data_IF_515915171791
#
_entry.id   IF_515915171791
#
_cell.length_a   1.000
_cell.length_b   1.000
_cell.length_c   1.000
_cell.angle_alpha   90.00
_cell.angle_beta   90.00
_cell.angle_gamma   90.00
#
_symmetry.space_group_name_H-M   'P 1'
#
loop_
_entity.id
_entity.type
_entity.pdbx_description
1 polymer ?
#
# COMPACT_ATOMS: atom_id res chain seq x y z
N UNK A 1 -26.09 -23.98 0.51
CA UNK A 1 -25.80 -22.34 0.10
C UNK A 1 -24.54 -22.63 -1.02
N UNK A 2 -24.81 -22.36 -2.24
CA UNK A 2 -23.86 -22.97 -3.10
C UNK A 2 -23.19 -21.22 -3.35
N UNK A 3 -21.98 -21.76 -3.08
CA UNK A 3 -20.77 -20.22 -3.42
C UNK A 3 -20.71 -19.75 -4.86
N UNK A 4 -21.46 -18.35 -4.96
CA UNK A 4 -21.50 -18.07 -6.38
C UNK A 4 -19.44 -18.06 -6.83
N UNK A 5 -19.14 -18.85 -7.49
CA UNK A 5 -17.44 -18.05 -8.14
C UNK A 5 -17.99 -16.73 -9.15
N UNK A 6 -17.16 -16.20 -8.49
CA UNK A 6 -16.83 -14.95 -9.53
C UNK A 6 -15.26 -15.10 -10.42
N UNK A 7 -16.13 -14.92 -11.55
CA UNK A 7 -15.24 -15.43 -12.91
C UNK A 7 -15.09 -14.20 -13.78
N UNK A 8 -13.76 -12.65 -13.30
CA UNK A 8 -14.27 -11.50 -14.09
C UNK A 8 -13.72 -12.11 -15.24
N UNK A 9 -14.46 -11.20 -16.08
CA UNK A 9 -14.29 -10.83 -17.43
C UNK A 9 -12.63 -10.58 -18.02
N UNK A 10 -11.93 -10.73 -18.91
CA UNK A 10 -11.31 -10.13 -19.57
C UNK A 10 -11.73 -9.25 -19.89
N UNK A 11 -11.23 -8.11 -20.10
CA UNK A 11 -11.36 -6.85 -19.82
C UNK A 11 -10.03 -6.41 -20.18
N UNK A 12 -9.54 -5.17 -21.14
CA UNK A 12 -8.86 -4.41 -21.47
C UNK A 12 -7.26 -4.87 -21.29
N UNK A 13 -6.14 -5.43 -22.42
CA UNK A 13 -4.90 -5.67 -22.20
C UNK A 13 -3.88 -4.29 -21.94
N UNK A 14 -4.55 -3.66 -20.78
CA UNK A 14 -3.92 -2.30 -20.42
C UNK A 14 -2.99 -2.96 -19.82
N UNK A 15 -1.32 -2.83 -20.02
CA UNK A 15 -0.22 -3.22 -19.48
C UNK A 15 -0.50 -2.83 -17.97
N UNK A 16 -0.38 -4.27 -17.38
CA UNK A 16 -0.47 -3.73 -15.59
C UNK A 16 0.85 -3.99 -15.44
N UNK A 17 1.61 -2.66 -15.01
CA UNK A 17 2.48 -2.25 -14.08
C UNK A 17 2.93 -2.16 -13.05
N UNK A 18 3.49 -2.75 -12.74
CA UNK A 18 3.58 -3.32 -10.92
C UNK A 18 4.25 -2.44 -10.61
N UNK A 19 4.15 -1.98 -8.69
CA UNK A 19 4.97 -0.76 -8.71
C UNK A 19 6.41 -0.86 -8.22
N UNK A 20 7.01 -0.33 -8.52
CA UNK A 20 8.83 -0.14 -8.26
C UNK A 20 9.05 -0.75 -6.89
N UNK A 21 8.09 -0.31 -5.65
CA UNK A 21 8.71 -0.36 -4.23
C UNK A 21 7.35 -0.71 -3.52
N UNK A 22 7.55 -1.55 -2.49
CA UNK A 22 6.47 -1.16 -1.55
C UNK A 22 6.24 0.36 -1.13
N UNK A 23 6.81 0.71 -1.08
CA UNK A 23 6.96 2.36 -0.68
C UNK A 23 6.23 2.97 -1.22
N UNK A 24 6.35 2.77 -2.69
CA UNK A 24 5.54 3.02 -4.11
C UNK A 24 4.02 2.91 -3.96
N UNK A 25 3.89 1.80 -3.42
CA UNK A 25 2.47 1.23 -3.35
C UNK A 25 1.65 1.95 -1.89
N UNK A 26 2.54 1.70 -1.01
CA UNK A 26 1.91 2.11 0.11
C UNK A 26 1.38 3.70 0.04
N UNK A 27 2.73 4.74 -0.78
CA UNK A 27 2.20 6.24 -0.74
C UNK A 27 1.24 6.12 -1.87
N UNK A 28 0.83 5.50 -2.69
CA UNK A 28 0.05 5.37 -3.47
C UNK A 28 -1.70 5.03 -3.22
N UNK A 29 -1.69 4.25 -2.07
CA UNK A 29 -2.14 3.67 -1.28
C UNK A 29 -3.19 4.91 -0.53
N UNK A 30 -2.02 6.01 0.14
CA UNK A 30 -2.45 6.91 0.81
C UNK A 30 -2.80 7.92 0.34
N UNK A 31 -2.35 8.20 -0.89
CA UNK A 31 -3.25 9.13 -2.05
C UNK A 31 -4.70 8.88 -2.25
N UNK A 32 -5.10 7.56 -2.48
CA UNK A 32 -6.34 7.15 -2.90
C UNK A 32 -7.08 7.23 -1.52
N UNK A 33 -6.22 7.04 -0.27
CA UNK A 33 -7.67 7.39 0.96
C UNK A 33 -7.66 8.45 0.48
N UNK A 34 -6.66 9.51 1.01
CA UNK A 34 -7.10 10.79 0.86
C UNK A 34 -8.15 11.76 -0.57
N UNK A 35 -7.77 11.45 -1.36
CA UNK A 35 -9.03 11.40 -2.33
C UNK A 35 -10.23 10.93 -2.47
N UNK A 36 -10.27 9.86 -1.90
CA UNK A 36 -11.77 9.21 -0.70
C UNK A 36 -12.06 9.69 0.08
N UNK A 37 -11.34 10.65 1.08
CA UNK A 37 -11.90 11.29 1.89
C UNK A 37 -12.43 12.21 1.94
N UNK A 38 -11.40 13.43 0.90
CA UNK A 38 -12.16 14.57 0.34
C UNK A 38 -13.29 14.30 -0.68
N UNK A 39 -13.84 13.21 -0.48
CA UNK A 39 -15.26 13.22 -1.32
C UNK A 39 -14.99 13.01 -3.02
N UNK A 40 -13.77 12.95 -3.39
CA UNK A 40 -13.54 13.18 -4.72
C UNK A 40 -13.77 11.54 -5.10
N UNK A 41 -15.19 11.14 -6.38
CA UNK A 41 -14.96 10.00 -6.39
C UNK A 41 -14.14 10.08 -7.23
N UNK A 42 -12.72 8.29 -7.28
CA UNK A 42 -11.55 8.06 -7.90
C UNK A 42 -11.61 8.30 -8.87
N UNK A 43 -11.07 9.65 -9.55
CA UNK A 43 -10.52 10.12 -10.86
C UNK A 43 -10.19 9.04 -11.66
N UNK A 44 -10.75 8.07 -12.70
CA UNK A 44 -10.74 7.08 -13.35
C UNK A 44 -9.68 7.46 -14.40
N UNK A 45 -8.82 8.36 -14.15
CA UNK A 45 -8.32 8.86 -15.35
C UNK A 45 -6.79 8.64 -14.62
N UNK A 46 -6.58 7.79 -13.80
CA UNK A 46 -5.07 6.56 -13.42
C UNK A 46 -4.82 6.23 -15.11
N UNK A 47 -3.73 7.04 -15.63
CA UNK A 47 -3.23 6.70 -16.49
C UNK A 47 -2.98 5.38 -17.50
N UNK A 48 -2.89 4.70 -16.04
CA UNK A 48 -2.22 3.41 -15.83
C UNK A 48 -2.82 1.93 -15.37
N UNK A 49 -3.42 1.37 -15.58
CA UNK A 49 -4.01 0.25 -15.14
C UNK A 49 -3.31 0.00 -13.73
N UNK A 50 -3.64 0.12 -12.80
CA UNK A 50 -2.73 -0.51 -11.55
C UNK A 50 -3.14 -2.18 -11.33
N UNK A 51 -2.35 -3.05 -11.00
CA UNK A 51 -2.23 -4.02 -10.73
C UNK A 51 -2.80 -4.41 -9.33
N UNK A 52 -3.60 -3.55 -8.61
CA UNK A 52 -4.25 -3.79 -7.23
C UNK A 52 -5.56 -3.06 -6.97
N UNK A 53 -5.97 -3.17 -6.36
CA UNK A 53 -7.14 -1.91 -5.65
C UNK A 53 -6.37 -1.46 -4.29
N UNK A 54 -6.30 -0.15 -3.89
CA UNK A 54 -6.28 0.01 -2.68
C UNK A 54 -6.15 -0.52 -1.64
N UNK A 55 -7.57 -1.02 -1.08
CA UNK A 55 -7.60 -2.41 -0.30
C UNK A 55 -7.25 -3.25 -0.27
N UNK A 56 -6.25 -3.83 -0.81
CA UNK A 56 -5.24 -4.74 -1.34
C UNK A 56 -4.37 -4.71 -0.39
N UNK A 57 -3.93 -3.46 -0.67
CA UNK A 57 -2.66 -3.01 -0.06
C UNK A 57 -3.01 -2.75 1.78
N UNK A 58 -4.33 -2.34 2.43
CA UNK A 58 -5.08 -2.57 3.14
C UNK A 58 -5.13 -3.64 4.14
N UNK A 59 -5.44 -4.82 2.88
CA UNK A 59 -5.57 -6.29 3.49
C UNK A 59 -4.10 -6.83 3.46
N UNK A 60 -2.82 -6.17 3.09
CA UNK A 60 -1.66 -6.98 3.08
C UNK A 60 -1.30 -6.21 4.73
N UNK A 61 -1.47 -5.33 5.15
CA UNK A 61 -0.61 -3.97 6.07
C UNK A 61 -1.23 -4.89 7.34
N UNK A 62 -3.03 -4.75 7.11
CA UNK A 62 -4.13 -5.63 8.10
C UNK A 62 -3.30 -7.47 8.23
N UNK A 63 -2.91 -7.65 7.67
CA UNK A 63 -2.59 -9.33 7.61
C UNK A 63 -1.27 -9.22 8.60
N UNK A 64 -0.48 -8.69 8.09
CA UNK A 64 0.54 -8.21 9.24
C UNK A 64 0.47 -7.76 10.42
N UNK A 65 -0.49 -6.89 10.52
CA UNK A 65 -0.50 -6.48 12.04
C UNK A 65 -1.30 -7.60 12.52
N UNK A 66 -2.08 -8.40 12.01
CA UNK A 66 -2.84 -9.74 12.77
C UNK A 66 -1.75 -10.68 13.21
N UNK A 67 -0.65 -10.40 12.18
CA UNK A 67 0.49 -11.47 12.52
C UNK A 67 1.23 -11.27 13.50
N UNK A 68 0.88 -10.10 14.05
CA UNK A 68 2.32 -9.32 15.05
C UNK A 68 3.11 -9.49 14.18
N UNK A 69 3.73 -9.23 13.14
CA UNK A 69 5.09 -8.74 12.48
C UNK A 69 5.21 -7.41 12.31
N UNK A 70 4.04 -6.21 12.07
CA UNK A 70 4.15 -5.00 12.33
C UNK A 70 3.11 -4.73 13.34
N UNK A 71 3.51 -3.52 14.29
CA UNK A 71 2.97 -3.58 15.51
C UNK A 71 2.11 -2.34 15.59
N UNK A 72 1.42 -2.28 16.48
CA UNK A 72 0.65 -0.74 16.31
C UNK A 72 1.53 0.81 16.43
N UNK A 73 2.98 0.44 16.48
CA UNK A 73 4.38 2.05 16.27
C UNK A 73 4.09 2.02 14.88
N UNK A 74 4.72 0.42 14.06
CA UNK A 74 4.83 0.88 13.21
C UNK A 74 3.26 1.49 11.99
N UNK A 75 2.21 1.22 12.47
CA UNK A 75 1.23 1.48 11.89
C UNK A 75 1.05 3.08 12.28
N UNK A 76 1.50 3.52 13.15
CA UNK A 76 1.33 4.97 13.36
C UNK A 76 2.36 5.76 12.79
N UNK A 77 3.80 4.94 12.83
CA UNK A 77 4.63 6.00 11.57
C UNK A 77 4.18 5.58 10.05
N UNK A 78 3.70 4.19 9.88
CA UNK A 78 2.96 4.46 8.33
C UNK A 78 1.74 5.56 7.80
N UNK A 79 1.25 5.52 9.26
CA UNK A 79 0.17 6.35 9.03
C UNK A 79 0.79 7.97 8.52
N UNK A 80 1.44 8.26 9.54
CA UNK A 80 1.95 9.42 10.22
C UNK A 80 2.81 10.13 8.25
N UNK A 81 3.64 9.38 7.93
CA UNK A 81 4.25 9.79 7.42
C UNK A 81 3.52 9.45 5.73
N UNK A 82 3.10 8.43 5.64
CA UNK A 82 2.19 8.36 4.45
C UNK A 82 0.87 9.78 4.32
N UNK A 83 0.60 9.98 5.56
CA UNK A 83 0.09 11.53 5.56
C UNK A 83 0.53 12.93 5.00
N UNK A 84 2.18 13.07 5.49
CA UNK A 84 3.13 13.72 5.21
C UNK A 84 3.50 13.10 3.54
N UNK A 85 3.29 12.41 2.83
CA UNK A 85 3.64 12.08 1.43
C UNK A 85 4.85 11.88 1.70
N UNK A 86 5.96 12.04 2.53
CA UNK A 86 7.19 11.60 2.40
C UNK A 86 7.73 10.38 3.43
N UNK A 87 8.86 9.61 2.86
CA UNK A 87 9.32 8.74 4.06
C UNK A 87 9.85 9.19 5.37
N UNK A 88 10.48 9.06 6.42
CA UNK A 88 11.18 9.44 7.42
C UNK A 88 12.27 9.93 7.01
N UNK A 89 13.12 11.34 7.14
CA UNK A 89 14.54 11.51 7.02
C UNK A 89 15.53 11.12 8.03
N UNK A 90 16.75 10.43 7.50
CA UNK A 90 17.61 9.99 7.89
C UNK A 90 18.59 10.97 8.82
N UNK A 91 18.39 12.36 8.44
CA UNK A 91 19.35 12.94 8.63
C UNK A 91 18.69 14.06 9.93
N UNK A 92 17.43 13.54 10.35
CA UNK A 92 16.74 14.44 11.23
C UNK A 92 16.66 13.37 12.81
N UNK A 93 17.45 13.64 13.49
CA UNK A 93 17.81 12.92 14.64
C UNK A 93 16.67 12.23 15.54
N UNK A 94 15.52 13.22 15.59
CA UNK A 94 13.99 12.59 16.16
C UNK A 94 13.22 11.86 15.41
N UNK A 95 13.62 11.49 13.72
CA UNK A 95 13.10 10.73 13.01
C UNK A 95 14.05 9.50 13.24
N UNK A 96 14.92 9.15 13.20
CA UNK A 96 15.92 8.08 13.37
C UNK A 96 15.15 6.62 13.34
N UNK A 97 14.14 6.63 15.11
CA UNK A 97 13.10 5.75 15.44
C UNK A 97 12.13 5.03 14.41
N UNK A 98 11.46 6.20 13.81
CA UNK A 98 10.40 6.01 13.08
C UNK A 98 10.96 5.76 11.56
N UNK A 99 12.61 5.94 11.40
CA UNK A 99 13.12 5.64 10.55
C UNK A 99 13.04 3.94 10.10
N UNK A 100 13.24 3.49 11.45
CA UNK A 100 13.80 1.68 11.44
C UNK A 100 12.26 1.59 11.38
N UNK A 101 11.48 1.76 12.15
CA UNK A 101 10.42 1.21 12.00
C UNK A 101 9.26 1.08 10.82
N UNK A 102 9.50 2.47 9.62
CA UNK A 102 9.38 2.48 8.13
C UNK A 102 10.06 1.53 7.49
N UNK A 103 11.34 1.17 7.72
CA UNK A 103 12.08 0.49 7.00
C UNK A 103 11.89 -0.83 7.09
N UNK A 104 11.41 -1.43 8.65
CA UNK A 104 11.12 -2.92 9.03
C UNK A 104 9.41 -3.17 8.49
N UNK A 105 8.93 -2.02 8.42
CA UNK A 105 7.56 -2.38 7.81
C UNK A 105 7.15 -2.45 6.26
N UNK A 106 8.39 -1.85 5.77
CA UNK A 106 8.04 -1.86 4.09
C UNK A 106 8.77 -2.86 3.72
N UNK A 107 10.02 -3.29 4.69
CA UNK A 107 10.45 -4.82 4.02
C UNK A 107 9.49 -5.65 4.58
N UNK A 108 8.62 -5.97 4.84
CA UNK A 108 7.68 -7.06 5.13
C UNK A 108 6.54 -6.93 4.69
N UNK A 109 6.26 -5.68 3.98
CA UNK A 109 5.21 -5.43 3.46
C UNK A 109 5.61 -5.70 1.58
N UNK A 110 6.84 -5.61 1.27
CA UNK A 110 7.18 -5.95 0.06
C UNK A 110 7.85 -7.54 -0.41
N UNK A 111 7.94 -7.98 1.02
CA UNK A 111 7.70 -9.61 0.77
C UNK A 111 5.81 -9.91 0.20
N UNK A 112 5.06 -9.45 1.25
CA UNK A 112 4.15 -9.73 0.54
C UNK A 112 3.04 -9.35 -0.73
N UNK A 113 3.70 -8.00 -1.06
CA UNK A 113 2.90 -7.35 -2.46
C UNK A 113 4.20 -8.01 -3.53
N UNK A 114 5.24 -8.94 -3.71
CA UNK A 114 5.83 -9.79 -4.15
C UNK A 114 4.89 -10.86 -4.53
N UNK A 115 4.82 -11.42 -3.39
CA UNK A 115 4.40 -13.02 -3.36
C UNK A 115 2.68 -12.40 -4.49
N UNK A 116 2.27 -11.30 -4.59
CA UNK A 116 1.38 -11.05 -4.87
C UNK A 116 1.26 -10.38 -6.74
N UNK A 117 2.48 -10.25 -6.89
CA UNK A 117 2.82 -9.72 -8.69
C UNK A 117 2.72 -7.97 -8.11
N UNK A 118 2.15 -7.69 -7.06
CA UNK A 118 1.83 -6.01 -7.01
C UNK A 118 3.16 -5.78 -7.09
N UNK A 119 4.32 -5.66 -6.76
CA UNK A 119 5.73 -5.63 -6.50
C UNK A 119 6.63 -6.01 -7.67
N UNK A 120 7.40 -5.20 -8.55
CA UNK A 120 8.60 -5.79 -9.02
C UNK A 120 9.73 -6.44 -8.45
#
# INVERSE_FOLDING_TARGET
MRKKRFTPARGDARTITPFASAEEAWMWFVRAQKARRDGARLCRSAVMARPCEPDDIYCAVMTLYRRRVVRRDHLKVLAKFGMEDRPPDYRVACETVSLTLWRDAMNHLSIILKEKGIVG
#
